data_IF_913211490034
#
_entry.id   IF_913211490034
#
_cell.length_a   1.000
_cell.length_b   1.000
_cell.length_c   1.000
_cell.angle_alpha   90.00
_cell.angle_beta   90.00
_cell.angle_gamma   90.00
#
_symmetry.space_group_name_H-M   'P 1'
#
loop_
_entity.id
_entity.type
_entity.pdbx_description
1 polymer ?
#
# COMPACT_ATOMS: atom_id res chain seq x y z
N UNK A 1 -61.67 35.39 -12.16
CA UNK A 1 -60.70 35.30 -10.75
C UNK A 1 -59.60 34.42 -11.19
N UNK A 2 -60.42 33.27 -11.65
CA UNK A 2 -59.35 32.06 -11.79
C UNK A 2 -57.94 32.33 -13.02
N UNK A 3 -58.01 33.26 -13.52
CA UNK A 3 -56.65 33.58 -14.66
C UNK A 3 -55.77 34.14 -13.58
N UNK A 4 -56.00 35.21 -12.84
CA UNK A 4 -54.92 35.80 -11.72
C UNK A 4 -54.51 34.74 -10.89
N UNK A 5 -55.05 33.98 -10.61
CA UNK A 5 -54.06 32.60 -9.64
C UNK A 5 -53.33 31.58 -10.67
N UNK A 6 -53.24 31.44 -11.73
CA UNK A 6 -52.94 30.89 -12.56
C UNK A 6 -51.69 31.45 -13.07
N UNK A 7 -51.46 32.90 -13.44
CA UNK A 7 -50.57 33.89 -13.71
C UNK A 7 -49.47 33.83 -11.88
N UNK A 8 -50.12 34.19 -11.20
CA UNK A 8 -49.40 33.96 -9.67
C UNK A 8 -48.48 33.13 -9.73
N UNK A 9 -49.13 31.70 -10.21
CA UNK A 9 -48.31 30.28 -9.78
C UNK A 9 -46.98 30.35 -10.82
N UNK A 10 -47.59 30.84 -12.18
CA UNK A 10 -46.59 30.90 -13.04
C UNK A 10 -45.17 31.53 -12.59
N UNK A 11 -45.20 32.76 -11.91
CA UNK A 11 -44.35 33.69 -11.42
C UNK A 11 -43.66 33.38 -10.12
N UNK A 12 -44.40 32.50 -9.50
CA UNK A 12 -43.69 31.84 -8.15
C UNK A 12 -42.96 30.76 -8.71
N UNK A 13 -43.63 29.82 -9.50
CA UNK A 13 -42.75 28.79 -10.06
C UNK A 13 -41.36 29.12 -10.63
N UNK A 14 -41.47 30.15 -11.57
CA UNK A 14 -40.08 30.97 -12.39
C UNK A 14 -39.32 31.21 -11.24
N UNK A 15 -39.63 32.13 -10.01
CA UNK A 15 -38.88 32.93 -9.22
C UNK A 15 -38.48 31.86 -8.56
N UNK A 16 -38.92 30.66 -7.95
CA UNK A 16 -38.41 29.33 -7.13
C UNK A 16 -37.62 28.58 -7.93
N UNK A 17 -37.69 28.71 -9.25
CA UNK A 17 -36.49 27.65 -9.91
C UNK A 17 -34.99 28.30 -9.89
N UNK A 18 -34.43 29.32 -9.97
CA UNK A 18 -33.39 29.96 -9.85
C UNK A 18 -32.79 29.50 -8.02
N UNK A 19 -33.81 29.89 -7.04
CA UNK A 19 -33.43 29.61 -5.93
C UNK A 19 -33.18 28.44 -5.73
N UNK A 20 -34.39 27.46 -6.01
CA UNK A 20 -33.70 25.69 -6.10
C UNK A 20 -32.70 25.46 -6.67
N UNK A 21 -32.05 25.59 -7.97
CA UNK A 21 -30.51 25.65 -8.28
C UNK A 21 -29.69 26.60 -8.00
N UNK A 22 -29.88 27.15 -7.16
CA UNK A 22 -28.76 28.28 -5.94
C UNK A 22 -28.51 27.17 -4.80
N UNK A 23 -29.84 26.83 -4.16
CA UNK A 23 -29.52 25.90 -3.12
C UNK A 23 -29.02 24.60 -3.80
N UNK A 24 -29.41 24.13 -4.89
CA UNK A 24 -28.41 22.90 -5.21
C UNK A 24 -26.97 22.71 -5.64
N UNK A 25 -26.84 24.11 -6.06
CA UNK A 25 -25.56 24.33 -6.48
C UNK A 25 -24.60 24.50 -4.95
N UNK A 26 -25.55 25.40 -3.44
CA UNK A 26 -24.76 25.65 -2.51
C UNK A 26 -24.48 24.24 -1.27
N UNK A 27 -25.52 23.22 -1.98
CA UNK A 27 -25.58 22.17 -1.13
C UNK A 27 -24.55 21.06 -1.34
N UNK A 28 -23.83 20.99 -3.00
CA UNK A 28 -23.00 20.51 -3.42
C UNK A 28 -21.74 20.91 -3.47
N UNK A 29 -21.49 22.59 -3.13
CA UNK A 29 -20.27 23.06 -3.35
C UNK A 29 -19.98 23.37 -2.13
N UNK A 30 -20.68 23.51 -0.82
CA UNK A 30 -20.61 24.45 0.72
C UNK A 30 -19.84 22.98 1.11
N UNK A 31 -20.00 21.61 1.34
CA UNK A 31 -19.43 20.41 1.90
C UNK A 31 -17.29 20.53 1.53
N UNK A 32 -17.52 21.18 0.19
CA UNK A 32 -16.01 21.09 0.08
C UNK A 32 -15.08 22.63 0.23
N UNK A 33 -15.76 23.35 1.03
CA UNK A 33 -15.30 24.85 1.02
C UNK A 33 -14.94 24.35 2.98
N UNK A 34 -15.71 23.54 3.36
CA UNK A 34 -15.85 23.22 4.94
C UNK A 34 -14.52 22.44 4.98
N UNK A 35 -13.47 22.76 6.00
CA UNK A 35 -12.56 22.63 6.85
C UNK A 35 -13.24 21.06 7.34
N UNK A 36 -12.04 20.14 7.56
CA UNK A 36 -12.04 19.02 8.05
C UNK A 36 -11.49 19.13 9.51
N UNK A 37 -13.01 18.58 10.51
CA UNK A 37 -12.47 18.45 11.77
C UNK A 37 -11.37 16.79 11.95
N UNK A 38 -11.16 17.03 13.62
CA UNK A 38 -10.70 15.79 13.70
C UNK A 38 -11.72 14.36 13.17
N UNK A 39 -12.97 14.25 13.26
CA UNK A 39 -13.55 13.47 12.98
C UNK A 39 -13.64 12.97 11.73
N UNK A 40 -13.57 14.18 10.83
CA UNK A 40 -13.70 13.98 9.73
C UNK A 40 -12.17 13.48 8.73
N UNK A 41 -11.11 14.48 9.59
CA UNK A 41 -9.73 13.62 9.53
C UNK A 41 -9.57 12.38 9.33
N UNK A 42 -9.71 11.50 10.40
CA UNK A 42 -9.73 10.01 10.96
C UNK A 42 -10.77 9.39 10.12
N UNK A 43 -12.34 9.71 9.80
CA UNK A 43 -13.33 9.09 8.72
C UNK A 43 -12.34 9.05 7.34
N UNK A 44 -11.68 9.81 6.81
CA UNK A 44 -10.69 9.73 5.70
C UNK A 44 -9.60 8.82 5.03
N UNK A 45 -9.04 8.41 6.80
CA UNK A 45 -7.94 7.56 6.09
C UNK A 45 -8.64 6.01 6.08
N UNK A 46 -7.89 5.38 5.32
CA UNK A 46 -7.65 4.10 4.75
C UNK A 46 -7.07 3.25 5.33
N UNK A 47 -6.78 1.95 5.30
CA UNK A 47 -6.01 0.90 5.52
C UNK A 47 -6.03 -0.47 4.35
N UNK A 48 -4.50 0.23 3.74
CA UNK A 48 -4.20 -0.77 2.25
C UNK A 48 -3.37 -1.93 2.01
N UNK A 49 -3.76 -2.99 2.46
CA UNK A 49 -2.86 -4.39 1.94
C UNK A 49 -2.07 -4.21 0.47
N UNK A 50 -0.55 -3.99 0.48
CA UNK A 50 -0.09 -4.06 -0.95
C UNK A 50 0.17 -5.10 -0.67
N UNK A 51 0.73 -6.11 -1.86
CA UNK A 51 1.12 -7.69 -2.16
C UNK A 51 1.63 -7.12 -2.95
N UNK A 52 2.79 -7.95 -3.41
CA UNK A 52 3.90 -8.01 -4.50
C UNK A 52 4.88 -9.43 -4.81
N UNK A 53 4.46 -10.05 -5.66
CA UNK A 53 5.57 -11.18 -6.07
C UNK A 53 5.87 -11.08 -7.65
N UNK A 54 6.82 -12.23 -7.82
CA UNK A 54 7.65 -12.14 -9.25
C UNK A 54 6.83 -13.33 -9.45
N UNK A 55 6.37 -13.37 -10.87
CA UNK A 55 6.19 -14.86 -11.72
C UNK A 55 7.26 -14.61 -12.76
N UNK A 56 7.80 -16.48 -12.80
CA UNK A 56 8.43 -16.66 -13.99
C UNK A 56 7.40 -17.70 -15.18
N UNK A 57 7.09 -16.63 -15.92
CA UNK A 57 5.94 -17.35 -16.81
C UNK A 57 6.73 -18.01 -17.94
N UNK A 58 6.11 -18.90 -18.95
CA UNK A 58 6.07 -19.67 -20.29
C UNK A 58 5.46 -19.00 -21.21
N UNK A 59 5.03 -17.91 -21.75
CA UNK A 59 3.73 -17.78 -22.39
C UNK A 59 3.05 -17.38 -20.90
N UNK A 60 1.83 -18.16 -21.19
CA UNK A 60 1.16 -17.87 -20.51
C UNK A 60 0.65 -18.75 -19.02
N UNK A 61 1.71 -19.61 -19.01
CA UNK A 61 2.11 -20.76 -17.89
C UNK A 61 2.89 -20.01 -16.94
N UNK A 62 2.49 -19.98 -15.68
CA UNK A 62 3.31 -19.77 -14.57
C UNK A 62 4.05 -21.25 -14.31
N UNK A 63 5.46 -20.97 -13.75
CA UNK A 63 6.44 -22.20 -13.13
C UNK A 63 6.87 -21.99 -12.16
N UNK A 64 7.17 -20.52 -11.76
CA UNK A 64 7.69 -20.78 -10.63
C UNK A 64 7.49 -18.88 -10.50
N UNK A 65 7.99 -18.60 -8.94
CA UNK A 65 7.15 -17.33 -8.29
C UNK A 65 9.08 -17.18 -7.21
N UNK A 66 8.90 -15.57 -7.25
CA UNK A 66 9.91 -15.46 -6.39
C UNK A 66 9.53 -14.27 -5.64
N UNK A 67 9.92 -13.96 -4.36
CA UNK A 67 9.12 -12.63 -3.38
C UNK A 67 10.26 -11.34 -4.00
N UNK A 68 11.44 -11.31 -4.61
CA UNK A 68 12.34 -10.06 -5.18
C UNK A 68 13.41 -10.57 -6.13
N UNK A 69 13.77 -9.13 -6.88
CA UNK A 69 15.04 -9.38 -7.54
C UNK A 69 15.77 -8.59 -7.74
N UNK A 70 17.20 -9.19 -7.11
CA UNK A 70 18.10 -8.36 -6.33
C UNK A 70 18.96 -7.34 -7.17
N UNK A 71 19.92 -6.63 -6.67
CA UNK A 71 20.52 -5.30 -7.66
C UNK A 71 21.52 -6.08 -8.75
N UNK A 72 21.87 -7.49 -8.33
CA UNK A 72 22.53 -8.16 -9.09
C UNK A 72 21.75 -9.30 -9.84
N UNK A 73 20.82 -8.86 -10.20
CA UNK A 73 19.66 -9.56 -11.26
C UNK A 73 19.35 -10.98 -10.26
N UNK A 74 19.89 -11.17 -8.85
CA UNK A 74 19.35 -12.54 -8.54
C UNK A 74 17.87 -12.54 -8.18
N UNK A 75 17.40 -14.13 -7.93
CA UNK A 75 15.82 -14.22 -7.67
C UNK A 75 15.93 -14.72 -6.29
N UNK A 76 15.59 -13.94 -5.62
CA UNK A 76 15.07 -14.29 -4.25
C UNK A 76 13.89 -15.31 -4.17
N UNK A 77 14.53 -16.19 -2.96
CA UNK A 77 13.47 -17.14 -2.68
C UNK A 77 12.11 -17.71 -4.09
N UNK A 78 12.85 -18.83 -4.66
CA UNK A 78 12.18 -19.55 -5.90
C UNK A 78 11.17 -20.69 -5.33
N UNK A 79 9.73 -20.74 -5.60
CA UNK A 79 8.67 -21.51 -5.23
C UNK A 79 8.19 -21.85 -7.01
N UNK A 80 7.25 -23.24 -6.51
CA UNK A 80 6.71 -23.50 -7.77
C UNK A 80 4.97 -22.60 -7.53
N UNK A 81 4.74 -22.21 -6.29
CA UNK A 81 3.22 -21.68 -5.63
C UNK A 81 3.75 -20.25 -5.06
N UNK A 82 2.56 -19.26 -4.84
CA UNK A 82 2.41 -18.51 -4.09
C UNK A 82 2.52 -18.54 -2.68
N UNK A 83 3.21 -18.30 -1.73
CA UNK A 83 2.68 -18.41 -0.62
C UNK A 83 3.75 -17.27 0.23
N UNK A 84 3.27 -17.46 1.75
CA UNK A 84 3.79 -15.80 2.66
C UNK A 84 5.52 -15.63 2.64
N UNK A 85 6.32 -16.53 1.82
CA UNK A 85 7.81 -16.53 1.75
C UNK A 85 7.92 -15.62 0.41
N UNK A 86 6.86 -15.93 -0.41
CA UNK A 86 7.78 -15.87 -2.22
C UNK A 86 6.13 -14.09 -2.22
N UNK A 87 5.89 -13.92 -1.33
CA UNK A 87 4.89 -12.86 -1.34
C UNK A 87 5.13 -11.68 -0.66
N UNK A 88 5.38 -10.27 -1.09
CA UNK A 88 6.16 -9.22 -0.04
C UNK A 88 5.09 -8.72 0.33
N UNK A 89 4.85 -8.05 1.41
CA UNK A 89 3.28 -7.49 1.88
C UNK A 89 3.72 -6.38 2.88
N UNK A 90 2.89 -5.10 2.28
CA UNK A 90 3.25 -3.87 3.41
C UNK A 90 1.84 -3.42 3.69
N UNK A 91 1.65 -2.59 4.48
CA UNK A 91 0.77 -2.25 4.99
C UNK A 91 0.64 -0.88 4.85
N UNK A 92 -0.13 0.17 4.45
CA UNK A 92 0.13 1.68 4.30
C UNK A 92 -1.17 2.33 4.66
N UNK A 93 -1.54 3.30 4.87
CA UNK A 93 -2.48 4.66 5.22
C UNK A 93 -3.02 4.28 3.55
N UNK A 94 -4.11 5.23 3.49
CA UNK A 94 -4.34 5.99 2.48
C UNK A 94 -5.45 6.91 2.98
N UNK A 95 -6.22 7.71 1.94
CA UNK A 95 -7.63 8.80 2.22
C UNK A 95 -8.18 8.39 0.87
N UNK A 96 -9.68 8.37 1.57
CA UNK A 96 -11.05 8.24 0.28
C UNK A 96 -10.87 10.20 -0.37
N UNK A 97 -10.87 9.79 -1.66
CA UNK A 97 -10.57 11.81 -2.09
C UNK A 97 -11.43 11.11 -3.76
N UNK A 98 -12.14 12.39 -3.66
CA UNK A 98 -13.34 13.25 -4.65
C UNK A 98 -12.58 12.82 -5.58
N UNK A 99 -13.48 12.85 -7.19
CA UNK A 99 -12.32 12.51 -8.40
C UNK A 99 -12.13 14.31 -8.54
N UNK A 100 -13.03 14.96 -8.55
CA UNK A 100 -13.45 16.53 -8.43
C UNK A 100 -13.40 17.54 -7.37
N UNK A 101 -13.08 18.67 -7.29
CA UNK A 101 -12.67 19.55 -6.63
C UNK A 101 -13.98 20.13 -5.32
N UNK A 102 -14.91 20.15 -6.08
CA UNK A 102 -16.48 20.27 -5.80
C UNK A 102 -17.18 19.68 -6.01
N UNK A 103 -17.70 18.32 -6.10
CA UNK A 103 -18.15 17.29 -6.26
C UNK A 103 -18.09 15.87 -5.63
N UNK A 104 -18.85 15.66 -5.19
CA UNK A 104 -18.97 14.51 -4.25
C UNK A 104 -18.94 13.31 -5.08
N UNK A 105 -17.83 13.00 -5.15
CA UNK A 105 -17.30 11.48 -6.68
C UNK A 105 -16.42 10.91 -6.19
N UNK A 106 -15.85 10.28 -5.26
CA UNK A 106 -15.38 9.43 -4.82
C UNK A 106 -15.24 8.05 -5.79
N UNK A 107 -16.70 7.68 -5.22
CA UNK A 107 -17.09 6.37 -5.90
C UNK A 107 -15.38 5.07 -5.55
N UNK A 108 -15.37 5.22 -4.58
CA UNK A 108 -14.12 3.86 -3.88
C UNK A 108 -13.13 4.77 -4.25
N UNK A 109 -13.04 5.86 -4.70
CA UNK A 109 -11.49 6.20 -5.25
C UNK A 109 -10.38 6.40 -3.79
N UNK A 110 -9.54 5.87 -3.74
CA UNK A 110 -8.00 5.97 -2.55
C UNK A 110 -6.79 6.51 -2.71
N UNK A 111 -6.29 7.91 -2.42
CA UNK A 111 -5.09 8.12 -2.50
C UNK A 111 -3.96 7.57 -1.50
N UNK A 112 -3.12 7.08 -2.20
CA UNK A 112 -2.28 6.88 -1.21
C UNK A 112 -0.72 6.55 -1.73
N UNK A 113 0.13 5.72 -0.86
CA UNK A 113 1.61 5.51 -1.21
C UNK A 113 2.01 4.35 -1.88
N UNK A 114 3.01 4.09 -2.44
CA UNK A 114 3.56 2.75 -2.98
C UNK A 114 4.71 2.55 -2.33
N UNK A 115 4.41 1.37 -1.32
CA UNK A 115 5.57 1.08 -0.52
C UNK A 115 6.87 1.04 -1.61
N UNK A 116 6.35 0.06 -2.61
CA UNK A 116 7.59 -0.71 -3.21
C UNK A 116 7.94 -0.12 -4.53
N UNK A 117 7.94 1.65 -4.39
CA UNK A 117 8.33 2.45 -5.14
C UNK A 117 10.15 2.86 -4.85
N UNK A 118 10.70 3.15 -5.56
CA UNK A 118 12.26 3.83 -5.36
C UNK A 118 12.92 2.30 -5.40
N UNK A 119 12.64 1.33 -5.26
CA UNK A 119 13.10 0.11 -5.61
C UNK A 119 13.80 0.14 -7.21
N UNK A 120 15.20 0.10 -7.74
CA UNK A 120 15.20 -0.18 -9.16
C UNK A 120 14.47 -1.05 -9.63
N UNK A 121 13.86 -0.94 -10.95
CA UNK A 121 12.96 -1.33 -11.57
C UNK A 121 14.01 -2.71 -12.34
N UNK A 122 14.83 -3.16 -11.50
CA UNK A 122 15.61 -4.61 -11.89
C UNK A 122 14.61 -5.73 -12.84
N UNK A 123 13.30 -5.67 -13.18
CA UNK A 123 12.62 -6.41 -14.09
C UNK A 123 13.14 -6.57 -15.46
N UNK A 124 13.39 -5.07 -15.40
CA UNK A 124 14.21 -4.96 -16.94
C UNK A 124 15.23 -5.42 -17.56
N UNK A 125 16.11 -5.34 -16.74
CA UNK A 125 17.35 -5.97 -17.34
C UNK A 125 17.49 -7.28 -16.93
N UNK A 126 16.66 -7.78 -15.61
CA UNK A 126 16.59 -9.48 -15.13
C UNK A 126 15.65 -9.95 -16.35
N UNK A 127 14.98 -9.47 -17.36
CA UNK A 127 14.41 -9.84 -18.78
C UNK A 127 14.99 -10.19 -19.68
N UNK A 128 16.11 -9.29 -19.83
CA UNK A 128 16.60 -8.56 -20.71
C UNK A 128 18.04 -10.00 -21.01
N UNK A 129 18.22 -10.37 -19.99
CA UNK A 129 19.18 -11.61 -19.86
C UNK A 129 18.90 -12.46 -18.44
N UNK A 130 17.48 -13.14 -18.91
CA UNK A 130 17.01 -14.17 -18.23
C UNK A 130 17.84 -15.63 -18.12
N UNK A 131 18.50 -15.99 -19.19
CA UNK A 131 19.40 -16.86 -18.99
C UNK A 131 20.38 -16.68 -17.97
N UNK A 132 20.96 -15.64 -17.82
CA UNK A 132 22.18 -15.26 -16.85
C UNK A 132 21.73 -14.90 -15.66
N UNK A 133 20.38 -14.71 -15.64
CA UNK A 133 19.91 -14.20 -14.41
C UNK A 133 19.37 -15.51 -13.23
N UNK A 134 18.90 -16.63 -14.32
CA UNK A 134 18.44 -18.04 -13.73
C UNK A 134 19.86 -18.52 -13.27
N UNK A 135 20.75 -18.49 -14.60
CA UNK A 135 22.20 -18.81 -14.17
C UNK A 135 22.87 -18.68 -12.68
N UNK A 136 22.64 -17.30 -12.22
CA UNK A 136 23.34 -16.74 -11.21
C UNK A 136 22.82 -16.84 -10.38
N UNK A 137 21.19 -16.67 -9.89
CA UNK A 137 20.72 -17.27 -9.04
C UNK A 137 21.26 -18.60 -8.88
N UNK A 138 21.20 -19.63 -9.33
CA UNK A 138 21.30 -21.12 -9.25
C UNK A 138 22.63 -21.49 -9.01
N UNK A 139 23.68 -20.47 -9.19
CA UNK A 139 25.01 -20.91 -8.94
C UNK A 139 25.32 -20.38 -7.60
N UNK A 140 24.59 -18.85 -7.02
CA UNK A 140 24.28 -18.49 -5.69
C UNK A 140 23.34 -19.22 -4.51
N UNK A 141 22.55 -19.99 -5.38
CA UNK A 141 21.66 -20.61 -4.45
C UNK A 141 22.61 -22.16 -4.14
N UNK A 142 23.18 -22.92 -4.80
CA UNK A 142 23.94 -23.77 -4.84
C UNK A 142 24.98 -23.39 -3.87
N UNK A 143 25.74 -22.50 -3.71
CA UNK A 143 26.74 -21.46 -2.68
C UNK A 143 26.25 -21.56 -1.44
N UNK A 144 25.02 -21.24 -1.43
CA UNK A 144 24.15 -21.20 -0.45
C UNK A 144 23.86 -22.35 0.34
N UNK A 145 23.46 -23.51 -0.39
CA UNK A 145 22.82 -24.52 0.31
C UNK A 145 24.16 -25.52 0.66
N UNK A 146 25.59 -25.31 0.36
CA UNK A 146 26.62 -25.66 0.39
C UNK A 146 26.49 -25.27 1.85
N UNK A 147 27.32 -24.12 2.35
CA UNK A 147 27.05 -23.45 3.55
C UNK A 147 26.31 -23.39 4.62
N UNK A 148 25.18 -23.81 4.21
CA UNK A 148 23.88 -24.06 5.15
C UNK A 148 24.17 -25.71 5.12
N UNK A 149 24.90 -26.29 4.55
CA UNK A 149 25.26 -27.94 4.97
C UNK A 149 26.49 -27.87 5.43
N UNK A 150 27.18 -27.00 5.57
CA UNK A 150 28.40 -27.32 6.58
C UNK A 150 28.28 -26.45 8.16
N UNK A 151 27.30 -25.80 8.03
CA UNK A 151 26.77 -24.98 9.29
C UNK A 151 25.86 -26.32 10.07
N UNK A 152 24.54 -26.95 8.97
CA UNK A 152 24.06 -28.17 9.81
C UNK A 152 25.13 -29.50 10.32
N UNK A 153 26.01 -29.70 9.27
CA UNK A 153 26.65 -30.75 10.05
C UNK A 153 27.87 -30.36 11.35
N UNK A 154 28.47 -28.63 11.77
CA UNK A 154 28.33 -28.59 12.59
C UNK A 154 27.52 -28.21 13.78
N UNK A 155 26.45 -27.96 13.62
CA UNK A 155 25.07 -28.03 14.42
C UNK A 155 24.69 -29.11 14.85
N UNK A 156 24.94 -30.69 14.13
CA UNK A 156 24.53 -31.91 14.37
C UNK A 156 25.92 -32.17 15.39
N UNK A 157 26.64 -31.70 15.27
CA UNK A 157 28.31 -32.17 16.01
C UNK A 157 28.11 -31.74 17.88
N UNK A 158 27.62 -30.36 17.45
CA UNK A 158 27.52 -29.25 18.71
C UNK A 158 25.91 -30.44 19.56
N UNK A 159 25.24 -30.57 19.26
CA UNK A 159 24.03 -31.23 19.58
C UNK A 159 24.66 -33.02 20.17
N UNK A 160 25.24 -33.41 19.30
CA UNK A 160 25.42 -34.87 19.86
C UNK A 160 26.84 -35.14 20.76
N UNK A 161 27.17 -33.79 21.08
CA UNK A 161 28.69 -33.73 22.17
C UNK A 161 27.82 -33.11 23.44
N UNK A 162 26.65 -32.53 23.27
CA UNK A 162 26.32 -31.37 24.70
C UNK A 162 24.77 -32.23 25.23
N UNK A 163 24.81 -32.37 26.45
CA UNK A 163 23.44 -32.13 27.26
C UNK A 163 22.82 -31.69 27.28
N UNK A 164 21.42 -32.10 26.73
CA UNK A 164 20.27 -31.34 27.04
C UNK A 164 19.88 -30.21 28.15
N UNK A 165 21.11 -30.45 29.13
CA UNK A 165 20.82 -29.78 30.63
C UNK A 165 21.68 -28.52 30.28
N UNK A 166 22.41 -28.21 28.99
CA UNK A 166 23.21 -26.97 29.29
C UNK A 166 22.32 -25.97 29.00
N UNK A 167 22.68 -24.75 29.25
CA UNK A 167 22.00 -23.39 28.84
C UNK A 167 22.35 -23.10 27.84
N UNK A 168 21.06 -23.38 26.74
CA UNK A 168 21.41 -22.80 25.01
C UNK A 168 20.96 -23.93 24.52
N UNK A 169 20.97 -25.17 24.86
CA UNK A 169 21.05 -26.66 24.49
C UNK A 169 19.53 -26.82 23.24
N UNK A 170 18.19 -26.24 23.87
CA UNK A 170 17.01 -25.79 23.09
C UNK A 170 17.26 -25.01 21.85
N UNK A 171 17.75 -23.32 22.30
CA UNK A 171 18.23 -22.73 21.17
C UNK A 171 18.76 -22.94 20.11
N UNK A 172 20.00 -24.15 20.32
CA UNK A 172 20.84 -24.42 19.24
C UNK A 172 20.15 -25.70 19.05
N UNK A 173 19.30 -26.26 19.23
CA UNK A 173 18.29 -27.60 18.43
C UNK A 173 17.15 -26.57 17.38
N UNK A 174 17.07 -26.00 18.10
CA UNK A 174 15.81 -24.41 17.41
C UNK A 174 16.51 -24.06 16.24
N UNK A 175 17.83 -23.93 16.20
CA UNK A 175 18.58 -23.43 15.43
C UNK A 175 18.49 -24.50 14.32
N UNK A 176 18.88 -25.51 14.68
CA UNK A 176 19.88 -26.89 13.63
C UNK A 176 18.03 -26.61 12.94
N UNK A 177 16.98 -27.06 13.45
CA UNK A 177 16.27 -27.13 12.67
C UNK A 177 15.81 -26.40 12.16
N UNK A 178 15.64 -25.18 12.48
CA UNK A 178 15.72 -23.47 11.34
C UNK A 178 16.36 -24.25 10.16
N UNK A 179 17.94 -24.02 10.36
CA UNK A 179 18.77 -24.33 9.26
C UNK A 179 18.52 -25.41 8.56
N UNK A 180 18.23 -26.43 9.06
CA UNK A 180 17.77 -27.80 8.40
C UNK A 180 16.24 -27.49 7.25
N UNK A 181 15.25 -26.55 7.82
CA UNK A 181 14.35 -25.83 6.81
C UNK A 181 14.58 -25.11 5.85
N UNK A 182 15.58 -24.34 5.93
CA UNK A 182 15.98 -23.30 4.97
C UNK A 182 17.05 -24.10 3.94
N UNK A 183 17.82 -25.08 4.68
CA UNK A 183 18.11 -25.62 3.53
C UNK A 183 17.51 -26.14 2.30
N UNK A 184 16.44 -27.23 3.04
CA UNK A 184 15.67 -28.00 2.16
C UNK A 184 14.72 -27.07 1.38
N UNK A 185 14.86 -25.71 1.57
CA UNK A 185 13.65 -24.69 0.87
C UNK A 185 14.80 -24.33 -0.14
N UNK A 186 15.96 -23.97 -0.03
CA UNK A 186 17.11 -23.69 -1.00
C UNK A 186 17.08 -24.79 -2.26
N UNK A 187 17.36 -25.86 -1.38
CA UNK A 187 17.35 -26.97 -2.48
C UNK A 187 16.38 -27.78 -3.33
N UNK A 188 14.77 -27.33 -2.74
CA UNK A 188 13.49 -26.90 -3.84
C UNK A 188 13.78 -26.32 -4.42
N UNK A 189 14.48 -25.13 -4.41
CA UNK A 189 14.63 -23.68 -5.46
C UNK A 189 15.46 -24.06 -6.34
N UNK A 190 16.28 -24.62 -6.20
CA UNK A 190 17.51 -25.77 -7.16
C UNK A 190 17.22 -26.08 -7.92
N UNK A 191 16.25 -27.50 -7.84
CA UNK A 191 15.73 -28.05 -8.54
C UNK A 191 14.45 -27.33 -9.47
N UNK A 192 13.91 -26.32 -8.86
CA UNK A 192 13.00 -25.42 -10.24
C UNK A 192 13.68 -24.62 -11.09
N UNK A 193 15.05 -24.32 -10.27
CA UNK A 193 15.81 -23.38 -11.15
C UNK A 193 16.38 -24.09 -12.38
N UNK A 194 17.08 -25.64 -11.97
CA UNK A 194 17.44 -26.37 -12.88
C UNK A 194 16.54 -26.35 -14.06
N UNK A 195 15.38 -27.23 -13.65
CA UNK A 195 13.78 -27.65 -14.56
C UNK A 195 14.04 -26.02 -15.61
N UNK A 196 14.32 -25.12 -15.50
CA UNK A 196 13.78 -23.90 -16.22
C UNK A 196 14.66 -23.39 -16.88
N UNK A 197 16.44 -23.60 -16.33
CA UNK A 197 17.52 -23.22 -16.88
C UNK A 197 17.67 -22.97 -18.60
N UNK A 198 17.20 -24.11 -19.22
CA UNK A 198 17.25 -24.65 -20.68
C UNK A 198 15.95 -24.55 -21.41
N UNK A 199 14.95 -23.94 -20.72
CA UNK A 199 14.01 -23.62 -21.21
C UNK A 199 13.79 -22.38 -22.26
N UNK A 200 13.13 -22.20 -23.21
CA UNK A 200 13.17 -21.02 -24.38
C UNK A 200 11.95 -20.30 -24.08
N UNK A 201 11.75 -18.99 -24.09
CA UNK A 201 11.00 -17.93 -23.86
C UNK A 201 10.44 -17.62 -22.22
N UNK A 202 10.61 -17.97 -21.46
CA UNK A 202 10.51 -17.26 -20.27
C UNK A 202 10.73 -16.05 -20.17
N UNK A 203 9.73 -15.78 -19.33
CA UNK A 203 9.85 -14.14 -18.89
C UNK A 203 9.41 -14.06 -17.58
N UNK A 204 9.86 -12.99 -16.28
CA UNK A 204 9.64 -12.77 -15.25
C UNK A 204 8.82 -11.58 -15.68
N UNK A 205 7.42 -11.56 -14.67
CA UNK A 205 6.16 -10.18 -14.38
C UNK A 205 5.81 -10.20 -13.45
N UNK A 206 5.52 -8.90 -12.97
CA UNK A 206 5.96 -8.20 -11.73
C UNK A 206 4.55 -8.29 -11.52
N UNK A 207 3.79 -9.05 -10.43
CA UNK A 207 2.21 -8.85 -10.13
C UNK A 207 1.99 -8.30 -8.95
N UNK A 208 0.66 -6.94 -8.80
CA UNK A 208 0.76 -6.56 -7.52
C UNK A 208 -0.61 -5.93 -7.48
N UNK A 209 -1.34 -6.72 -5.89
CA UNK A 209 -2.62 -7.01 -5.12
C UNK A 209 -2.77 -6.05 -4.43
N UNK A 210 -3.82 -4.94 -4.61
CA UNK A 210 -3.88 -4.06 -3.46
C UNK A 210 -5.53 -4.28 -2.75
N UNK A 211 -5.71 -4.66 -1.48
CA UNK A 211 -7.11 -4.96 -0.24
C UNK A 211 -6.82 -3.86 0.04
N UNK A 212 -8.35 -3.12 0.24
CA UNK A 212 -8.62 -2.09 1.32
C UNK A 212 -9.27 -3.12 2.81
N UNK A 213 -8.86 -3.27 3.40
CA UNK A 213 -8.63 -3.48 4.60
C UNK A 213 -10.03 -2.62 5.63
N UNK A 214 -11.08 -2.85 6.26
CA UNK A 214 -12.54 -2.03 6.88
C UNK A 214 -12.46 -2.98 8.05
N UNK A 215 -13.11 -2.06 8.93
CA UNK A 215 -13.57 -3.09 10.11
C UNK A 215 -15.00 -3.43 10.16
N UNK A 216 -14.98 -4.76 10.35
CA UNK A 216 -16.59 -5.81 10.30
C UNK A 216 -16.93 -5.45 11.86
N UNK A 217 -18.68 -5.79 12.19
CA UNK A 217 -19.24 -5.82 13.29
C UNK A 217 -18.35 -6.92 14.09
N UNK A 218 -18.09 -7.95 13.39
CA UNK A 218 -17.68 -9.32 13.90
C UNK A 218 -16.15 -9.37 14.39
N UNK A 219 -15.65 -8.05 14.33
CA UNK A 219 -14.20 -7.86 14.92
C UNK A 219 -12.86 -8.73 14.00
N UNK A 220 -13.43 -8.90 12.80
CA UNK A 220 -12.78 -9.13 11.51
C UNK A 220 -12.23 -8.28 10.79
N UNK A 221 -11.45 -7.97 9.78
CA UNK A 221 -10.91 -7.21 8.74
C UNK A 221 -11.69 -7.41 7.60
N UNK A 222 -12.98 -6.89 7.24
CA UNK A 222 -13.32 -6.92 6.08
C UNK A 222 -12.03 -6.42 5.00
N UNK A 223 -12.92 -7.32 3.70
CA UNK A 223 -11.49 -7.13 2.66
C UNK A 223 -12.46 -6.71 0.93
N UNK A 224 -11.73 -5.61 0.32
CA UNK A 224 -12.07 -5.32 -1.01
C UNK A 224 -10.74 -5.12 -1.50
N UNK A 225 -11.02 -6.13 -3.04
CA UNK A 225 -9.98 -5.84 -3.78
C UNK A 225 -10.03 -4.52 -4.48
N UNK A 226 -8.70 -3.72 -4.72
CA UNK A 226 -8.75 -2.73 -5.13
C UNK A 226 -8.37 -2.38 -6.50
N UNK A 227 -8.42 -1.46 -7.36
CA UNK A 227 -7.69 -1.79 -8.86
C UNK A 227 -6.62 -0.30 -9.24
N UNK A 228 -5.62 -0.58 -9.26
CA UNK A 228 -4.71 1.05 -9.76
C UNK A 228 -5.11 1.49 -10.57
N UNK A 229 -5.21 2.72 -10.68
CA UNK A 229 -5.82 3.78 -12.00
C UNK A 229 -4.65 4.51 -12.53
N UNK A 230 -4.02 3.37 -13.63
CA UNK A 230 -2.71 3.96 -13.86
C UNK A 230 -2.63 5.00 -14.91
N UNK A 231 -3.55 5.24 -15.58
CA UNK A 231 -3.48 7.09 -15.95
C UNK A 231 -3.48 7.65 -14.59
N UNK A 232 -4.06 7.77 -13.46
CA UNK A 232 -3.88 8.85 -12.90
C UNK A 232 -2.81 8.93 -12.11
N UNK A 233 -2.74 7.70 -11.97
CA UNK A 233 -1.24 7.73 -11.10
C UNK A 233 -0.18 7.79 -11.73
N UNK A 234 -0.07 7.63 -13.05
CA UNK A 234 0.52 8.76 -13.89
C UNK A 234 0.94 10.25 -13.85
N UNK A 235 0.16 10.62 -13.48
CA UNK A 235 0.13 12.05 -13.26
C UNK A 235 0.19 12.59 -11.76
N UNK A 236 0.54 12.12 -10.70
CA UNK A 236 0.64 12.28 -9.52
C UNK A 236 2.21 12.12 -9.44
N UNK A 237 2.77 12.93 -8.14
CA UNK A 237 3.91 12.74 -7.18
C UNK A 237 4.39 11.44 -7.46
N UNK A 238 5.41 10.84 -8.13
CA UNK A 238 6.17 10.02 -7.75
C UNK A 238 6.24 9.17 -6.68
N UNK A 239 6.21 7.69 -6.36
CA UNK A 239 5.82 7.21 -4.97
C UNK A 239 4.55 7.29 -4.60
N UNK A 240 3.76 8.13 -5.61
CA UNK A 240 2.23 7.67 -4.92
C UNK A 240 1.10 7.14 -5.65
N UNK A 241 -0.35 6.59 -5.81
CA UNK A 241 -0.86 5.99 -6.15
C UNK A 241 -2.45 6.36 -6.14
N UNK A 242 -3.07 6.24 -7.10
CA UNK A 242 -4.64 6.19 -7.34
C UNK A 242 -5.43 4.84 -6.98
N UNK A 243 -5.95 4.35 -6.24
CA UNK A 243 -6.27 3.20 -6.11
C UNK A 243 -8.15 3.88 -6.10
N UNK A 244 -9.03 2.40 -6.86
CA UNK A 244 -10.34 2.00 -6.63
C UNK A 244 -10.90 0.90 -6.42
N UNK A 245 -11.78 1.13 -5.11
CA UNK A 245 -12.09 -0.01 -4.71
C UNK A 245 -12.94 -1.11 -5.50
N UNK A 246 -13.10 -2.33 -5.77
CA UNK A 246 -14.19 -3.57 -6.67
C UNK A 246 -15.51 -2.34 -6.16
N UNK A 247 -16.47 -2.69 -6.98
CA UNK A 247 -17.81 -1.86 -6.89
C UNK A 247 -18.34 -0.46 -6.88
N UNK A 248 -17.10 0.29 -6.04
CA UNK A 248 -17.07 1.60 -5.70
C UNK A 248 -17.76 1.90 -4.47
N UNK A 249 -17.37 0.55 -3.76
CA UNK A 249 -17.53 0.99 -2.29
C UNK A 249 -16.73 1.62 -1.42
N UNK A 250 -17.31 2.43 -0.26
CA UNK A 250 -16.98 3.22 0.33
C UNK A 250 -17.68 3.05 1.65
N UNK A 251 -17.20 3.47 2.69
CA UNK A 251 -17.77 2.68 3.97
C UNK A 251 -18.70 4.00 4.68
N UNK A 252 -19.79 3.45 5.11
CA UNK A 252 -21.07 4.21 5.63
C UNK A 252 -20.60 5.34 6.22
N UNK A 253 -19.30 5.61 7.28
CA UNK A 253 -19.12 6.78 7.82
C UNK A 253 -17.68 6.95 7.04
N UNK A 254 -17.23 7.17 6.31
CA UNK A 254 -16.29 7.54 5.36
C UNK A 254 -16.55 9.15 5.13
N UNK A 255 -15.17 9.63 4.98
CA UNK A 255 -14.97 11.18 4.88
C UNK A 255 -14.42 11.49 3.50
N UNK A 256 -14.89 11.52 2.56
CA UNK A 256 -14.31 12.00 1.07
C UNK A 256 -13.83 13.38 0.85
N UNK A 257 -12.49 13.54 0.99
CA UNK A 257 -11.79 14.59 0.94
C UNK A 257 -11.51 15.32 -0.70
N UNK A 258 -11.79 16.76 -0.47
CA UNK A 258 -11.72 17.31 -1.69
C UNK A 258 -10.57 17.48 -1.89
N UNK A 259 -10.37 17.76 -3.24
CA UNK A 259 -8.81 18.05 -3.58
C UNK A 259 -8.99 19.07 -4.35
N UNK A 260 -8.93 20.42 -3.57
CA UNK A 260 -8.90 21.51 -3.74
C UNK A 260 -7.41 22.72 -4.26
N UNK A 261 -7.06 21.51 -5.17
CA UNK A 261 -5.43 21.61 -5.59
C UNK A 261 -5.48 22.79 -6.09
N UNK A 262 -5.96 23.95 -6.53
CA UNK A 262 -5.72 24.58 -7.22
C UNK A 262 -6.17 26.33 -7.22
N UNK A 263 -7.29 26.31 -6.21
CA UNK A 263 -8.12 27.51 -5.94
C UNK A 263 -7.94 28.16 -4.73
N UNK A 264 -7.17 27.77 -3.60
CA UNK A 264 -7.15 28.33 -2.48
C UNK A 264 -5.75 27.23 -1.39
N UNK A 265 -4.94 27.05 -2.23
CA UNK A 265 -3.82 26.07 -2.14
C UNK A 265 -2.84 27.22 -0.63
N UNK A 266 -2.88 27.12 0.75
CA UNK A 266 -2.37 27.34 1.76
C UNK A 266 -1.82 26.05 1.67
N UNK A 267 -0.29 26.49 0.77
CA UNK A 267 1.10 25.71 0.82
C UNK A 267 1.66 25.91 2.17
N UNK A 268 1.63 24.79 3.34
CA UNK A 268 2.20 25.45 4.60
C UNK A 268 3.72 25.73 4.46
N UNK A 269 4.26 26.54 5.02
CA UNK A 269 5.44 27.18 5.35
C UNK A 269 6.16 27.01 6.33
N UNK A 270 7.70 26.73 6.22
CA UNK A 270 8.31 26.60 7.59
C UNK A 270 7.71 26.90 8.58
N UNK A 271 7.84 25.87 9.63
CA UNK A 271 7.16 26.06 10.93
C UNK A 271 5.53 25.98 10.95
N UNK A 272 4.66 25.81 10.17
CA UNK A 272 3.43 25.81 9.70
C UNK A 272 2.58 24.76 11.18
N UNK A 273 1.91 24.51 11.59
CA UNK A 273 1.23 23.48 12.37
C UNK A 273 0.10 22.81 11.52
N UNK A 274 0.44 21.53 11.21
CA UNK A 274 0.28 20.40 10.76
C UNK A 274 -0.77 19.52 11.01
N UNK A 275 -1.59 18.52 10.93
CA UNK A 275 -2.04 17.14 11.46
C UNK A 275 -1.85 16.76 10.27
N UNK A 276 -1.66 14.95 11.21
CA UNK A 276 -1.58 13.91 10.50
C UNK A 276 -2.92 13.05 10.72
N UNK A 277 -3.74 12.20 10.11
CA UNK A 277 -4.28 11.55 10.41
C UNK A 277 -3.97 10.13 9.73
N UNK A 278 -4.02 8.74 10.96
CA UNK A 278 -3.83 7.29 10.36
C UNK A 278 -3.92 6.14 11.15
N UNK A 279 -3.83 5.42 10.84
CA UNK A 279 -3.45 3.62 11.80
C UNK A 279 -1.99 4.25 12.02
N UNK A 280 -2.06 4.63 13.70
CA UNK A 280 -0.08 4.68 13.83
C UNK A 280 0.19 2.90 14.21
N UNK A 281 1.85 3.12 14.14
CA UNK A 281 2.43 2.05 15.19
C UNK A 281 2.17 0.89 13.45
N UNK A 282 2.09 1.53 12.10
CA UNK A 282 1.79 0.42 10.95
C UNK A 282 3.82 0.30 10.93
N UNK A 283 4.18 -1.11 10.35
CA UNK A 283 5.15 -1.76 10.07
C UNK A 283 4.70 -3.35 9.18
N UNK A 284 6.02 -3.16 8.77
CA UNK A 284 6.54 -4.49 7.82
C UNK A 284 5.52 -5.79 8.82
N UNK A 285 5.23 -5.93 9.89
CA UNK A 285 5.06 -7.03 10.88
C UNK A 285 3.31 -7.36 10.92
N UNK A 286 3.04 -5.90 10.67
CA UNK A 286 1.46 -5.30 10.68
C UNK A 286 0.81 -6.56 10.09
N UNK A 287 -0.70 -7.38 10.39
CA UNK A 287 -1.50 -8.17 10.44
C UNK A 287 -2.76 -7.56 9.98
N UNK A 288 -3.50 -8.23 9.62
CA UNK A 288 -4.88 -7.83 9.32
C UNK A 288 -5.90 -7.22 10.71
N UNK A 289 -5.31 -7.58 11.65
CA UNK A 289 -5.86 -7.06 13.00
C UNK A 289 -5.35 -5.50 12.94
N UNK A 290 -5.08 -4.91 12.11
CA UNK A 290 -4.75 -3.76 12.06
C UNK A 290 -5.82 -2.87 11.49
N UNK A 291 -6.62 -3.15 10.70
CA UNK A 291 -8.11 -3.04 10.30
C UNK A 291 -8.78 -2.65 11.04
N UNK A 292 -8.52 -2.90 12.57
CA UNK A 292 -8.95 -2.94 13.79
C UNK A 292 -9.09 -1.86 14.63
N UNK A 293 -8.12 -1.52 14.69
CA UNK A 293 -7.76 -0.19 15.23
C UNK A 293 -8.32 1.46 14.36
N UNK A 294 -8.83 2.13 14.90
CA UNK A 294 -9.45 3.27 14.89
C UNK A 294 -8.10 4.19 14.18
N UNK A 295 -8.88 4.99 13.08
CA UNK A 295 -7.72 5.72 12.88
C UNK A 295 -7.26 6.94 13.92
N UNK A 296 -6.11 8.13 14.40
CA UNK A 296 -6.04 8.90 15.03
C UNK A 296 -5.54 10.01 14.36
N UNK A 297 -5.31 11.06 15.38
CA UNK A 297 -4.47 12.16 14.83
C UNK A 297 -3.70 12.84 15.62
N UNK A 298 -2.51 13.07 15.00
CA UNK A 298 -1.49 13.93 15.80
C UNK A 298 -1.08 15.00 15.27
N UNK A 299 -0.80 15.99 16.01
CA UNK A 299 0.14 17.42 15.58
C UNK A 299 1.64 17.39 15.78
N UNK A 300 1.78 18.17 14.30
CA UNK A 300 3.53 18.76 14.13
C UNK A 300 3.53 19.75 13.62
N UNK A 301 4.75 20.07 12.83
CA UNK A 301 4.70 20.84 12.28
C UNK A 301 5.61 21.11 10.63
N UNK A 302 5.63 22.01 9.59
CA UNK A 302 6.65 21.20 8.36
C UNK A 302 8.02 22.25 9.35
N UNK A 303 8.43 21.07 8.52
CA UNK A 303 10.45 21.45 8.26
C UNK A 303 10.50 22.31 7.17
N UNK A 304 9.82 22.19 6.16
CA UNK A 304 10.01 23.02 4.77
C UNK A 304 8.63 22.98 4.29
N UNK A 305 8.41 23.35 3.07
CA UNK A 305 7.46 23.42 1.92
C UNK A 305 6.75 21.92 1.44
N UNK A 306 7.99 20.91 1.77
CA UNK A 306 7.66 19.74 1.51
C UNK A 306 8.35 18.42 2.36
N UNK A 307 7.87 19.06 3.99
CA UNK A 307 8.68 18.29 5.10
C UNK A 307 7.95 18.46 5.90
N UNK A 308 7.92 17.63 7.42
CA UNK A 308 7.40 17.54 8.20
C UNK A 308 8.37 17.48 9.48
N UNK A 309 8.28 17.72 10.57
CA UNK A 309 8.46 16.89 11.59
C UNK A 309 7.91 15.80 12.59
N UNK A 310 6.87 15.31 12.13
CA UNK A 310 6.14 14.20 12.79
C UNK A 310 7.25 12.58 12.42
N UNK A 311 7.16 12.10 13.79
CA UNK A 311 7.88 10.35 13.98
C UNK A 311 7.29 10.06 12.66
N UNK A 312 8.07 8.92 12.09
CA UNK A 312 7.45 7.70 11.49
C UNK A 312 5.95 6.85 12.14
N UNK A 313 6.57 6.87 13.19
CA UNK A 313 5.52 5.85 13.97
C UNK A 313 4.08 6.62 14.21
N UNK A 314 4.13 7.77 13.76
CA UNK A 314 2.87 8.70 14.01
C UNK A 314 2.56 9.40 12.69
N UNK A 315 3.12 9.24 11.71
CA UNK A 315 2.79 9.86 10.45
C UNK A 315 3.36 8.30 9.43
N UNK A 316 2.39 7.56 9.65
CA UNK A 316 2.39 6.24 8.70
C UNK A 316 2.13 6.53 7.26
N UNK A 317 3.27 5.82 6.45
CA UNK A 317 3.46 5.74 4.74
C UNK A 317 1.62 6.18 4.10
N UNK A 318 1.21 6.74 3.39
CA UNK A 318 0.25 7.45 2.75
C UNK A 318 -0.77 8.35 3.77
N UNK A 319 -0.70 8.71 4.95
CA UNK A 319 -1.34 8.98 6.17
C UNK A 319 -1.77 10.41 5.35
N UNK A 320 -3.25 11.36 5.40
CA UNK A 320 -3.21 12.25 5.03
C UNK A 320 -2.66 13.08 5.88
N UNK A 321 -2.48 13.94 5.22
CA UNK A 321 -1.73 15.61 6.21
C UNK A 321 -2.77 16.64 6.08
N UNK A 322 -2.93 17.35 6.97
CA UNK A 322 -3.92 18.82 6.81
C UNK A 322 -3.16 19.58 7.70
N UNK A 323 -3.53 21.26 6.98
CA UNK A 323 -2.71 22.22 7.74
C UNK A 323 -3.79 22.69 8.72
N UNK A 324 -3.02 23.63 9.29
CA UNK A 324 -3.58 24.07 10.35
C UNK A 324 -5.75 24.42 10.36
N UNK A 325 -5.51 24.78 9.31
CA UNK A 325 -7.52 25.06 9.25
C UNK A 325 -7.90 23.85 8.86
N UNK A 326 -7.50 22.74 9.30
CA UNK A 326 -8.31 21.46 8.39
C UNK A 326 -8.27 21.02 6.87
N UNK A 327 -7.75 21.83 6.16
CA UNK A 327 -7.52 21.55 4.77
C UNK A 327 -6.64 20.35 4.32
N UNK A 328 -6.79 19.30 3.48
CA UNK A 328 -5.79 18.79 3.06
C UNK A 328 -4.68 19.04 2.21
N UNK A 329 -3.74 18.73 2.53
CA UNK A 329 -2.46 19.48 1.63
C UNK A 329 -1.84 18.31 1.28
N UNK A 330 -2.02 16.83 1.23
CA UNK A 330 -1.08 16.05 0.58
C UNK A 330 -1.09 14.84 1.71
N UNK A 331 -0.37 13.44 1.36
CA UNK A 331 -0.20 12.22 2.03
C UNK A 331 1.23 12.35 2.03
N UNK A 332 1.38 11.46 3.68
CA UNK A 332 2.71 11.18 4.16
C UNK A 332 3.55 10.03 3.26
N UNK A 333 4.71 10.43 2.71
CA UNK A 333 5.64 9.60 2.55
C UNK A 333 6.84 10.08 2.59
N UNK A 334 7.91 8.97 3.92
CA UNK A 334 9.16 9.27 4.00
C UNK A 334 9.56 10.33 4.61
N UNK A 335 8.57 11.06 5.69
CA UNK A 335 8.35 11.99 6.17
C UNK A 335 8.08 13.44 5.59
N UNK A 336 7.93 13.42 4.07
CA UNK A 336 7.82 14.53 2.83
C UNK A 336 6.21 14.48 3.06
N UNK A 337 5.76 15.41 2.12
CA UNK A 337 4.42 15.71 1.93
C UNK A 337 4.13 15.71 0.71
N UNK A 338 3.34 14.53 0.03
CA UNK A 338 3.08 14.19 -1.40
C UNK A 338 1.90 15.04 -1.66
N UNK A 339 1.93 15.86 -2.82
CA UNK A 339 0.55 16.44 -3.41
C UNK A 339 -0.05 15.31 -4.40
#
# INVERSE_FOLDING_TARGET
MEIQTKSKRKKIIIWSLPVILLAAIASILLPSLLPANYDRMKRSVTLIECREYYEITQGNKVIAVCNDIENDTTLNIVKEEVDSDTERKAMVCGCWINKWAFIPSCGGRIFTVDPFYGERDILAAANANIGETIEKTLQKAKRTAEKEKKRQDELDYYLNTHSVKDEGYNTMADYAENNKKDRNRLEKGIEILEKIKDIKGIRIRKNRYYTLLYPTAKGKAGKISCKRLADETKKMPRGTMMLMTEDGFISDDAYCIYPIKRIFVLIPEKGDSITVAGIFGLNNGCSEKAAAQEPNVFKGRTTSLETHDIPELLAPEGAPLFNRNGFFIGINHEGGIMR
#
